data_IF_553452609465
#
_entry.id   IF_553452609465
#
_cell.length_a   1.000
_cell.length_b   1.000
_cell.length_c   1.000
_cell.angle_alpha   90.00
_cell.angle_beta   90.00
_cell.angle_gamma   90.00
#
_symmetry.space_group_name_H-M   'P 1'
#
loop_
_entity.id
_entity.type
_entity.pdbx_description
1 polymer ?
#
# COMPACT_ATOMS: atom_id res chain seq x y z
N UNK A 1 15.17 -6.37 -5.92
CA UNK A 1 15.69 -6.28 -4.59
C UNK A 1 14.97 -5.68 -3.54
N UNK A 2 15.51 -6.83 -2.07
CA UNK A 2 14.61 -6.81 -0.81
C UNK A 2 15.55 -5.11 -0.08
N UNK A 3 13.80 -4.74 0.32
CA UNK A 3 13.84 -3.16 1.76
C UNK A 3 14.02 -4.09 2.99
N UNK A 4 14.61 -3.39 3.60
CA UNK A 4 14.78 -4.31 4.99
C UNK A 4 14.78 -3.31 6.12
N UNK A 5 13.87 -3.66 7.22
CA UNK A 5 14.11 -2.66 8.52
C UNK A 5 14.02 -3.79 10.10
N UNK A 6 15.26 -4.37 10.20
CA UNK A 6 15.12 -4.65 11.53
C UNK A 6 14.09 -6.07 10.91
N UNK A 7 13.26 -6.41 11.78
CA UNK A 7 11.88 -7.91 11.59
C UNK A 7 10.57 -7.48 10.15
N UNK A 8 10.95 -6.19 9.73
CA UNK A 8 10.20 -6.13 8.63
C UNK A 8 10.79 -6.43 7.21
N UNK A 9 10.57 -6.83 6.61
CA UNK A 9 10.73 -6.56 4.71
C UNK A 9 9.62 -6.43 3.48
N UNK A 10 10.48 -5.70 2.18
CA UNK A 10 9.48 -5.38 1.64
C UNK A 10 9.99 -6.20 0.44
N UNK A 11 9.32 -7.57 0.30
CA UNK A 11 10.10 -8.21 -0.63
C UNK A 11 9.67 -8.01 -2.46
N UNK A 12 9.78 -8.39 -3.23
CA UNK A 12 9.43 -7.76 -4.47
C UNK A 12 8.73 -8.89 -4.76
N UNK A 13 7.46 -9.02 -5.38
CA UNK A 13 5.92 -10.01 -5.28
C UNK A 13 6.85 -11.05 -6.77
N UNK A 14 6.42 -11.58 -6.47
CA UNK A 14 6.31 -13.36 -6.83
C UNK A 14 5.30 -13.65 -8.04
N UNK A 15 5.21 -13.12 -9.05
CA UNK A 15 3.48 -14.01 -10.08
C UNK A 15 4.17 -15.01 -10.56
N UNK A 16 3.14 -16.43 -10.84
CA UNK A 16 1.76 -15.63 -9.97
C UNK A 16 1.82 -16.27 -8.47
N UNK A 17 2.62 -17.12 -7.54
CA UNK A 17 3.11 -17.57 -6.58
C UNK A 17 2.13 -16.25 -5.25
N UNK A 18 2.06 -15.42 -5.20
CA UNK A 18 1.91 -14.25 -4.25
C UNK A 18 0.44 -13.99 -4.61
N UNK A 19 -0.10 -14.39 -5.74
CA UNK A 19 -1.91 -14.03 -5.26
C UNK A 19 -2.11 -14.74 -4.26
N UNK A 20 -2.43 -16.08 -4.51
CA UNK A 20 -2.77 -16.68 -3.70
C UNK A 20 -2.38 -16.26 -2.19
N UNK A 21 -1.60 -16.34 -1.58
CA UNK A 21 -1.33 -15.28 -0.65
C UNK A 21 -1.74 -14.01 0.04
N UNK A 22 -2.51 -12.88 -1.00
CA UNK A 22 -2.97 -11.69 -1.22
C UNK A 22 -4.30 -11.91 -1.12
N UNK A 23 -5.12 -12.85 -1.62
CA UNK A 23 -6.30 -13.21 -2.00
C UNK A 23 -7.12 -13.01 -0.48
N UNK A 24 -6.59 -13.32 0.60
CA UNK A 24 -7.48 -13.39 1.95
C UNK A 24 -7.41 -11.96 2.37
N UNK A 25 -6.85 -10.99 1.79
CA UNK A 25 -6.21 -9.69 2.25
C UNK A 25 -7.23 -8.51 1.45
N UNK A 26 -7.79 -9.21 0.35
CA UNK A 26 -8.88 -8.47 -0.30
C UNK A 26 -10.06 -8.73 -0.35
N UNK A 27 -10.37 -9.96 0.69
CA UNK A 27 -11.87 -10.41 0.69
C UNK A 27 -11.73 -9.95 2.18
N UNK A 28 -10.84 -9.10 2.83
CA UNK A 28 -11.21 -8.53 4.28
C UNK A 28 -12.15 -7.46 4.29
N UNK A 29 -14.08 -7.14 4.50
CA UNK A 29 -14.28 -5.78 4.21
C UNK A 29 -13.29 -4.49 5.09
N UNK A 30 -12.67 -5.06 5.94
CA UNK A 30 -11.71 -3.83 6.40
C UNK A 30 -10.70 -3.35 5.36
N UNK A 31 -10.55 -3.81 4.61
CA UNK A 31 -9.38 -3.54 3.91
C UNK A 31 -10.23 -3.12 2.49
N UNK A 32 -11.18 -3.71 2.23
CA UNK A 32 -11.95 -3.20 1.14
C UNK A 32 -12.38 -1.79 1.27
N UNK A 33 -12.90 -1.52 2.61
CA UNK A 33 -13.92 -0.55 2.98
C UNK A 33 -13.23 0.78 2.91
N UNK A 34 -11.59 0.03 3.32
CA UNK A 34 -10.09 1.37 3.05
C UNK A 34 -9.80 1.33 1.60
N UNK A 35 -9.70 1.11 1.32
CA UNK A 35 -8.93 0.91 -0.19
C UNK A 35 -10.05 1.12 -1.64
N UNK A 36 -10.95 0.63 -1.81
CA UNK A 36 -12.12 0.24 -2.50
C UNK A 36 -13.50 0.90 -2.51
N UNK A 37 -13.33 2.05 -2.06
CA UNK A 37 -14.25 2.89 -1.48
C UNK A 37 -15.72 2.55 -1.09
N UNK A 38 -15.32 1.94 0.15
CA UNK A 38 -16.46 2.36 1.47
C UNK A 38 -17.05 0.69 0.97
N UNK A 39 -18.54 1.34 0.90
CA UNK A 39 -19.63 0.43 1.37
C UNK A 39 -20.24 -0.08 -0.05
N UNK A 40 -19.41 0.46 -1.51
CA UNK A 40 -20.08 0.22 -2.28
C UNK A 40 -18.63 -1.26 -3.12
N UNK A 41 -17.66 -1.02 -1.84
CA UNK A 41 -16.56 -2.08 -2.25
C UNK A 41 -17.17 -3.45 -2.55
N UNK A 42 -16.80 -4.19 -3.63
CA UNK A 42 -17.01 -5.67 -4.14
C UNK A 42 -15.29 -6.31 -3.86
N UNK A 43 -16.25 -7.63 -3.30
CA UNK A 43 -14.53 -8.64 -3.34
C UNK A 43 -14.41 -9.21 -4.57
N UNK A 44 -12.56 -8.75 -4.16
CA UNK A 44 -11.85 -9.44 -5.65
C UNK A 44 -11.65 -10.87 -5.07
N UNK A 45 -12.26 -11.53 -6.63
CA UNK A 45 -12.09 -13.20 -6.64
C UNK A 45 -10.45 -13.10 -7.15
N UNK A 46 -10.11 -14.39 -7.20
CA UNK A 46 -8.80 -14.24 -7.57
C UNK A 46 -7.94 -13.85 -9.03
N UNK A 47 -8.96 -13.55 -9.89
CA UNK A 47 -8.62 -12.98 -10.93
C UNK A 47 -8.64 -11.39 -10.63
N UNK A 48 -9.34 -11.10 -10.39
CA UNK A 48 -9.32 -9.37 -9.91
C UNK A 48 -7.81 -9.66 -8.96
N UNK A 49 -7.47 -10.01 -8.40
CA UNK A 49 -6.13 -9.86 -7.28
C UNK A 49 -5.37 -10.58 -8.42
N UNK A 50 -4.87 -10.78 -9.84
CA UNK A 50 -4.73 -11.34 -10.63
C UNK A 50 -4.48 -9.92 -11.20
N UNK A 51 -5.23 -9.77 -12.18
CA UNK A 51 -5.24 -8.80 -12.89
C UNK A 51 -4.85 -7.17 -12.36
N UNK A 52 -5.00 -7.09 -11.06
CA UNK A 52 -4.81 -6.10 -10.07
C UNK A 52 -2.68 -5.83 -9.96
N UNK A 53 -2.35 -6.79 -9.95
CA UNK A 53 -0.98 -7.09 -10.00
C UNK A 53 -0.67 -7.20 -11.33
N UNK A 54 -0.68 -7.58 -12.25
CA UNK A 54 -0.49 -7.57 -13.80
C UNK A 54 -0.42 -5.97 -13.40
N UNK A 55 -1.15 -5.51 -13.50
CA UNK A 55 -1.52 -3.99 -13.99
C UNK A 55 -0.52 -2.85 -12.98
N UNK A 56 -0.07 -3.41 -11.63
CA UNK A 56 0.75 -2.82 -10.53
C UNK A 56 1.98 -2.57 -11.46
N UNK A 57 2.40 -3.95 -11.58
CA UNK A 57 3.90 -4.50 -12.29
C UNK A 57 4.47 -3.76 -13.45
N UNK A 58 3.42 -3.43 -14.46
CA UNK A 58 3.69 -2.45 -15.56
C UNK A 58 4.04 -1.00 -15.17
N UNK A 59 3.34 -0.72 -13.75
CA UNK A 59 3.54 0.62 -13.47
C UNK A 59 4.22 1.03 -12.21
N UNK A 60 4.74 0.28 -11.65
CA UNK A 60 5.23 0.48 -9.99
C UNK A 60 6.10 -0.52 -9.73
N UNK A 61 7.20 -0.69 -9.04
CA UNK A 61 7.69 -1.49 -7.73
C UNK A 61 6.53 -1.85 -6.82
N UNK A 62 6.23 -3.39 -7.18
CA UNK A 62 5.51 -3.96 -6.22
C UNK A 62 6.09 -5.15 -5.18
N UNK A 63 5.60 -4.59 -3.99
CA UNK A 63 6.08 -5.38 -2.85
C UNK A 63 5.17 -6.40 -2.25
N UNK A 64 5.44 -7.18 -1.85
CA UNK A 64 5.13 -7.87 -0.57
C UNK A 64 5.89 -7.47 1.24
N UNK A 65 4.62 -7.13 2.12
CA UNK A 65 5.37 -6.79 2.96
C UNK A 65 5.46 -8.07 3.97
N UNK A 66 6.17 -8.39 4.81
CA UNK A 66 7.13 -9.55 5.42
C UNK A 66 7.69 -9.10 6.34
N UNK A 67 6.76 -9.73 7.71
CA UNK A 67 7.43 -9.57 9.19
C UNK A 67 8.19 -10.79 9.69
N UNK A 68 9.38 -10.81 10.18
CA UNK A 68 10.28 -12.17 10.81
C UNK A 68 9.17 -12.64 12.21
N UNK A 69 9.29 -13.72 11.83
CA UNK A 69 8.22 -14.31 13.17
C UNK A 69 9.12 -15.76 13.48
N UNK A 70 9.30 -16.45 14.35
CA UNK A 70 9.75 -17.84 14.51
C UNK A 70 9.53 -18.93 13.58
N UNK A 71 8.68 -19.07 12.77
CA UNK A 71 8.49 -19.84 11.64
C UNK A 71 8.66 -19.25 10.59
N UNK A 72 9.62 -18.59 10.31
CA UNK A 72 10.31 -17.20 9.46
C UNK A 72 9.58 -15.96 8.84
N UNK A 73 9.12 -15.64 7.66
CA UNK A 73 9.02 -14.85 7.18
C UNK A 73 7.35 -14.74 7.12
N UNK A 74 6.48 -14.12 7.66
CA UNK A 74 4.86 -14.09 7.15
C UNK A 74 4.60 -12.62 6.03
N UNK A 75 4.04 -12.88 5.28
CA UNK A 75 3.42 -12.03 4.37
C UNK A 75 2.18 -11.25 5.46
N UNK A 76 2.04 -10.07 5.30
CA UNK A 76 1.12 -9.68 6.48
C UNK A 76 0.39 -8.09 5.41
N UNK A 77 1.30 -8.21 4.00
CA UNK A 77 0.19 -7.05 3.18
C UNK A 77 0.77 -6.77 2.06
N UNK A 78 0.67 -5.59 1.24
CA UNK A 78 1.59 -5.34 0.12
C UNK A 78 1.01 -3.73 0.38
N UNK A 79 2.49 -3.13 -0.76
CA UNK A 79 2.60 -1.79 -0.99
C UNK A 79 3.80 -1.86 -2.21
N UNK A 80 3.08 -0.85 -3.22
CA UNK A 80 3.39 -0.74 -4.43
C UNK A 80 4.28 1.16 -4.47
N UNK A 81 5.34 1.07 -5.66
CA UNK A 81 5.73 2.33 -5.76
C UNK A 81 5.89 2.90 -7.15
N UNK A 82 4.71 3.33 -7.58
CA UNK A 82 4.41 3.98 -8.95
C UNK A 82 5.63 4.72 -9.79
N UNK A 83 5.62 4.37 -10.97
CA UNK A 83 7.38 5.03 -11.48
C UNK A 83 6.64 6.24 -11.69
N UNK A 84 5.49 6.87 -11.40
CA UNK A 84 5.23 8.85 -11.68
C UNK A 84 4.64 9.13 -10.76
N UNK A 85 3.64 8.64 -10.05
CA UNK A 85 2.82 8.95 -9.14
C UNK A 85 1.83 8.09 -8.60
N UNK A 86 1.97 7.91 -7.22
CA UNK A 86 1.09 6.99 -6.47
C UNK A 86 2.29 6.04 -5.21
N UNK A 87 1.44 5.55 -3.62
CA UNK A 87 1.87 4.59 -3.18
C UNK A 87 0.56 4.19 -2.22
N UNK A 88 -0.10 2.75 -2.96
CA UNK A 88 -1.01 2.18 -2.64
C UNK A 88 -0.23 1.55 -1.27
N UNK A 89 -0.84 1.17 -0.04
CA UNK A 89 -0.37 0.59 0.65
C UNK A 89 -1.56 -0.33 1.82
N UNK A 90 -1.43 -1.72 1.69
CA UNK A 90 -2.55 -2.47 2.28
C UNK A 90 -1.69 -3.20 3.52
N UNK A 91 -1.94 -3.67 4.81
CA UNK A 91 -1.72 -4.00 6.49
C UNK A 91 -3.03 -4.83 5.96
N UNK A 92 -3.07 -6.50 5.24
CA UNK A 92 -4.06 -7.36 5.14
C UNK A 92 -3.92 -8.38 6.26
N UNK A 93 -3.51 -8.21 6.94
CA UNK A 93 -2.91 -9.18 8.15
C UNK A 93 -3.42 -8.32 9.03
N UNK A 94 -5.13 -8.51 10.45
CA UNK A 94 -5.43 -7.80 10.64
C UNK A 94 -4.81 -7.16 12.21
N UNK A 95 -3.90 -8.27 12.45
CA UNK A 95 -3.34 -8.42 13.70
C UNK A 95 -1.93 -7.43 13.81
N UNK A 96 -1.66 -7.22 12.64
CA UNK A 96 -0.70 -6.30 11.96
C UNK A 96 -0.64 -4.67 11.82
N UNK A 97 -2.14 -4.72 12.08
CA UNK A 97 -3.12 -3.30 11.91
C UNK A 97 -2.74 -3.02 13.11
N UNK A 98 -2.29 -1.50 12.64
CA UNK A 98 -2.41 0.08 13.69
C UNK A 98 -1.36 -0.33 14.79
N UNK A 99 -0.04 -1.10 14.48
CA UNK A 99 1.21 -1.11 15.38
C UNK A 99 2.27 -0.47 14.92
N UNK A 100 2.39 0.13 14.01
CA UNK A 100 2.87 1.71 13.73
C UNK A 100 3.64 0.68 12.31
N UNK A 101 3.43 -0.18 11.82
CA UNK A 101 3.95 -1.23 10.99
C UNK A 101 4.07 -0.18 9.15
N UNK A 102 2.80 0.09 8.83
CA UNK A 102 2.38 1.35 7.82
C UNK A 102 3.68 1.89 8.09
N UNK A 103 3.86 2.83 8.93
CA UNK A 103 4.59 3.70 8.94
C UNK A 103 6.41 3.29 8.57
N UNK A 104 6.62 2.39 9.15
CA UNK A 104 7.98 1.36 8.82
C UNK A 104 8.00 0.69 7.35
N UNK A 105 7.18 0.87 6.52
CA UNK A 105 7.06 0.15 5.74
C UNK A 105 7.27 1.85 4.26
N UNK A 106 5.99 2.72 4.90
CA UNK A 106 6.27 3.85 3.95
C UNK A 106 7.68 4.62 4.22
N UNK A 107 8.26 4.32 5.20
CA UNK A 107 9.70 4.89 5.68
C UNK A 107 10.89 4.09 4.53
N UNK A 108 10.67 2.73 3.81
CA UNK A 108 11.45 2.53 3.50
C UNK A 108 11.43 2.35 1.68
N UNK A 109 9.90 2.71 1.69
CA UNK A 109 9.61 3.45 0.50
C UNK A 109 10.29 4.78 0.14
N UNK A 110 9.83 5.97 1.37
CA UNK A 110 10.57 6.94 0.92
C UNK A 110 11.81 6.52 0.34
N UNK A 111 12.75 6.23 1.28
CA UNK A 111 14.21 5.70 1.26
C UNK A 111 14.17 5.39 -0.21
N UNK A 112 13.87 4.14 -0.72
CA UNK A 112 13.81 3.93 -2.03
C UNK A 112 13.76 4.79 -2.93
N UNK A 113 12.86 5.66 -2.64
CA UNK A 113 12.34 6.68 -4.08
C UNK A 113 13.34 7.37 -4.28
N UNK A 114 14.19 7.95 -2.77
CA UNK A 114 15.39 9.04 -2.66
C UNK A 114 16.58 8.13 -3.57
N UNK A 115 16.60 6.70 -3.46
CA UNK A 115 17.66 6.16 -4.28
C UNK A 115 17.53 5.89 -5.72
N UNK A 116 16.25 6.41 -5.90
CA UNK A 116 15.30 5.99 -7.53
C UNK A 116 16.39 7.89 -7.88
N UNK A 117 16.39 8.86 -7.39
CA UNK A 117 17.13 9.95 -7.61
C UNK A 117 15.27 10.83 -8.09
N UNK A 118 14.51 10.22 -7.01
CA UNK A 118 13.27 11.40 -7.05
C UNK A 118 13.00 12.38 -6.42
N UNK A 119 12.19 13.63 -6.86
CA UNK A 119 12.17 14.95 -6.06
C UNK A 119 10.91 14.89 -5.00
N UNK A 120 10.19 13.85 -5.67
CA UNK A 120 9.33 14.05 -5.02
C UNK A 120 8.31 12.86 -4.44
N UNK A 121 7.61 12.22 -3.62
CA UNK A 121 6.46 11.40 -4.14
C UNK A 121 5.22 11.87 -3.56
N UNK A 122 3.51 11.08 -4.06
CA UNK A 122 2.52 11.59 -4.56
C UNK A 122 2.07 9.95 -3.67
N UNK A 123 0.75 10.72 -3.08
CA UNK A 123 -0.32 9.18 -2.99
C UNK A 123 -1.41 9.03 -4.60
N UNK A 124 -2.49 8.18 -4.38
CA UNK A 124 -2.93 8.16 -5.54
C UNK A 124 -4.23 8.80 -5.48
N UNK A 125 -4.44 8.86 -3.99
CA UNK A 125 -5.67 8.75 -3.50
C UNK A 125 -6.06 8.50 -1.99
N UNK A 126 -6.51 9.24 -0.79
CA UNK A 126 -6.37 8.56 0.53
C UNK A 126 -8.36 8.95 0.54
N UNK A 127 -8.89 7.86 0.68
CA UNK A 127 -10.46 8.30 1.26
C UNK A 127 -10.05 9.57 2.68
N UNK A 128 -11.20 10.37 2.46
CA UNK A 128 -11.09 11.43 3.49
C UNK A 128 -11.62 10.52 4.85
N UNK A 129 -12.62 10.00 4.36
CA UNK A 129 -12.99 8.91 6.08
C UNK A 129 -11.77 7.96 6.24
N UNK A 130 -10.59 7.72 6.00
CA UNK A 130 -9.30 6.73 6.04
C UNK A 130 -8.22 7.59 6.57
N UNK A 131 -8.75 8.11 8.04
CA UNK A 131 -7.76 9.04 9.04
C UNK A 131 -6.86 8.45 9.30
N UNK A 132 -6.59 6.80 9.42
CA UNK A 132 -5.77 6.31 10.18
C UNK A 132 -4.62 6.48 8.78
N UNK A 133 -5.20 6.26 7.55
CA UNK A 133 -4.00 6.53 6.27
C UNK A 133 -3.49 7.78 6.54
N UNK A 134 -4.24 8.81 6.20
CA UNK A 134 -4.34 10.17 6.08
C UNK A 134 -3.00 10.49 7.52
N UNK A 135 -3.57 10.27 8.75
CA UNK A 135 -2.60 10.23 10.02
C UNK A 135 -0.87 9.91 9.95
N UNK A 136 -0.72 8.23 9.03
CA UNK A 136 0.40 7.91 8.97
C UNK A 136 1.16 8.62 7.38
N UNK A 137 0.44 9.27 6.82
CA UNK A 137 1.45 10.08 5.98
C UNK A 137 1.82 11.23 6.24
N UNK A 138 0.65 12.32 7.02
CA UNK A 138 1.06 12.97 7.74
C UNK A 138 2.09 13.24 8.62
N UNK A 139 2.47 12.01 9.34
CA UNK A 139 3.25 11.78 10.56
C UNK A 139 4.82 11.34 9.93
N UNK A 140 4.58 11.07 8.61
CA UNK A 140 5.99 11.35 7.84
C UNK A 140 6.49 12.40 6.93
N UNK A 141 5.61 13.60 7.20
CA UNK A 141 5.86 14.52 6.44
C UNK A 141 5.34 15.38 5.32
N UNK A 142 4.93 14.00 4.98
CA UNK A 142 3.76 14.50 3.62
C UNK A 142 2.43 15.78 3.97
N UNK A 143 2.32 16.36 3.01
CA UNK A 143 1.08 17.62 3.09
C UNK A 143 -0.19 17.34 2.09
N UNK A 144 -1.16 17.34 2.54
CA UNK A 144 -2.30 17.61 1.64
C UNK A 144 -2.09 18.91 0.50
N UNK A 145 -2.35 18.52 -0.98
CA UNK A 145 -1.86 19.22 -1.86
C UNK A 145 -3.00 19.44 -2.88
N UNK A 146 -4.41 18.31 -2.62
CA UNK A 146 -5.49 18.14 -3.24
C UNK A 146 -6.21 17.97 -3.13
N UNK A 147 -8.20 17.98 -2.65
CA UNK A 147 -9.03 17.82 -2.24
C UNK A 147 -9.75 17.16 -3.65
N UNK A 148 -10.37 15.88 -4.10
CA UNK A 148 -10.49 15.39 -5.03
C UNK A 148 -12.01 14.21 -5.05
N UNK A 149 -12.92 14.26 -6.12
CA UNK A 149 -13.61 13.06 -5.90
C UNK A 149 -13.37 12.38 -7.09
N UNK A 150 -12.90 10.94 -6.46
CA UNK A 150 -12.80 10.13 -7.23
C UNK A 150 -13.93 9.63 -8.83
N UNK A 151 -14.07 8.55 -9.64
CA UNK A 151 -14.71 7.90 -10.45
C UNK A 151 -15.92 7.79 -9.68
N UNK A 152 -16.02 7.13 -8.51
CA UNK A 152 -17.18 6.05 -7.96
C UNK A 152 -17.84 7.48 -6.81
N UNK A 153 -17.35 8.76 -6.73
CA UNK A 153 -18.26 9.94 -6.06
C UNK A 153 -17.47 10.25 -4.28
N UNK A 154 -16.56 9.43 -4.37
CA UNK A 154 -15.87 9.21 -2.87
C UNK A 154 -14.91 10.34 -3.06
N UNK A 155 -15.20 10.81 -1.86
CA UNK A 155 -14.22 12.58 -1.40
C UNK A 155 -12.82 11.73 -0.96
N UNK A 156 -11.47 12.28 -1.84
CA UNK A 156 -10.34 12.25 -1.72
C UNK A 156 -9.12 13.37 -1.43
N UNK A 157 -8.20 12.63 -0.42
CA UNK A 157 -7.00 13.84 -0.43
C UNK A 157 -6.10 12.99 -1.33
N UNK A 158 -5.17 13.93 -1.85
CA UNK A 158 -3.80 13.69 -2.44
C UNK A 158 -3.14 14.38 -1.74
N UNK A 159 -1.76 13.33 -0.88
CA UNK A 159 -0.69 14.07 -0.23
C UNK A 159 0.63 13.73 -1.09
N UNK A 160 1.32 14.98 -0.63
CA UNK A 160 2.98 14.78 -1.60
C UNK A 160 3.83 15.01 -0.42
N UNK A 161 4.65 14.22 -0.87
CA UNK A 161 6.39 14.76 -0.08
C UNK A 161 7.15 14.90 -0.99
N UNK A 162 8.19 16.19 -0.45
CA UNK A 162 9.26 16.81 -1.32
C UNK A 162 10.74 15.62 -0.37
N UNK A 163 11.33 14.94 -1.44
CA UNK A 163 12.43 14.20 -0.89
C UNK A 163 13.94 14.63 -0.63
#
# INVERSE_FOLDING_TARGET
MNLLDNNLRLRPIIMPEDVAIAIPWYLDPEVLYYSEGGESSTKYDSDRVQAMYNYLLNKAEVYIIEVDTKNGWLPIGDVSLFHESGVPIVIGNPEYRSKGIGKRVIQLIINRAKELGRKNISTNGIYTFNERSCRLFESLGFTMVERFIDDDGNECYRFNLVL
#
